data_IF_215328093281
#
_entry.id   IF_215328093281
#
_cell.length_a   1.000
_cell.length_b   1.000
_cell.length_c   1.000
_cell.angle_alpha   90.00
_cell.angle_beta   90.00
_cell.angle_gamma   90.00
#
_symmetry.space_group_name_H-M   'P 1'
#
loop_
_entity.id
_entity.type
_entity.pdbx_description
1 polymer ?
#
# COMPACT_ATOMS: atom_id res chain seq x y z
N UNK A 1 18.93 -2.89 -15.34
CA UNK A 1 17.26 -3.48 -14.80
C UNK A 1 17.08 -2.41 -13.28
N UNK A 2 16.62 -1.60 -12.73
CA UNK A 2 16.47 -1.63 -11.43
C UNK A 2 15.68 -2.45 -10.61
N UNK A 3 16.07 -2.58 -9.03
CA UNK A 3 15.63 -3.97 -8.35
C UNK A 3 13.96 -3.60 -7.77
N UNK A 4 13.09 -4.52 -8.42
CA UNK A 4 11.35 -4.16 -8.13
C UNK A 4 11.84 -4.30 -6.60
N UNK A 5 10.89 -3.31 -5.86
CA UNK A 5 10.61 -2.80 -4.25
C UNK A 5 10.29 -4.25 -3.82
N UNK A 6 10.51 -4.53 -2.29
CA UNK A 6 10.44 -5.64 -1.82
C UNK A 6 9.16 -5.42 -1.42
N UNK A 7 8.10 -6.70 -1.87
CA UNK A 7 7.05 -7.05 -1.29
C UNK A 7 6.38 -6.95 0.25
N UNK A 8 5.48 -6.79 0.91
CA UNK A 8 5.36 -6.89 2.30
C UNK A 8 4.02 -7.36 2.29
N UNK A 9 4.00 -8.53 2.90
CA UNK A 9 2.88 -9.23 3.11
C UNK A 9 2.41 -9.36 4.67
N UNK A 10 0.97 -9.17 5.26
CA UNK A 10 0.54 -9.37 6.42
C UNK A 10 -0.24 -10.45 5.88
N UNK A 11 -0.06 -11.55 6.84
CA UNK A 11 -0.65 -13.09 7.03
C UNK A 11 -1.08 -12.81 8.05
N UNK A 12 -2.57 -13.03 7.88
CA UNK A 12 -3.50 -13.50 9.45
C UNK A 12 -4.32 -14.59 9.55
N UNK A 13 -4.06 -15.11 11.04
CA UNK A 13 -4.95 -16.15 10.64
C UNK A 13 -6.10 -16.00 12.14
N UNK A 14 -7.39 -16.12 11.75
CA UNK A 14 -8.62 -15.73 12.60
C UNK A 14 -9.28 -16.91 12.98
N UNK A 15 -10.05 -17.18 14.04
CA UNK A 15 -10.70 -18.54 14.74
C UNK A 15 -11.85 -17.83 13.32
N UNK A 16 -13.28 -18.51 13.07
CA UNK A 16 -14.11 -19.03 12.41
C UNK A 16 -15.16 -17.47 12.28
N UNK A 17 -15.26 -16.81 13.55
CA UNK A 17 -15.96 -15.04 13.84
C UNK A 17 -15.24 -14.62 12.57
N UNK A 18 -16.17 -13.91 12.09
CA UNK A 18 -16.34 -13.12 11.20
C UNK A 18 -16.56 -11.39 11.34
N UNK A 19 -16.40 -11.15 12.64
CA UNK A 19 -16.28 -10.15 13.51
C UNK A 19 -15.03 -9.48 13.31
N UNK A 20 -13.95 -10.37 13.78
CA UNK A 20 -12.45 -9.97 13.29
C UNK A 20 -11.89 -10.02 12.55
N UNK A 21 -12.50 -10.45 11.25
CA UNK A 21 -11.84 -10.69 9.78
C UNK A 21 -12.94 -8.78 9.26
N UNK A 22 -13.57 -8.51 9.72
CA UNK A 22 -14.22 -7.08 9.25
C UNK A 22 -13.09 -6.29 9.90
N UNK A 23 -12.70 -6.10 11.14
CA UNK A 23 -12.21 -5.51 11.67
C UNK A 23 -10.82 -5.24 10.98
N UNK A 24 -10.01 -6.71 10.65
CA UNK A 24 -8.81 -6.47 9.83
C UNK A 24 -8.94 -5.84 8.48
N UNK A 25 -10.31 -6.22 7.94
CA UNK A 25 -10.44 -5.37 6.30
C UNK A 25 -10.63 -4.19 6.13
N UNK A 26 -11.36 -3.40 7.51
CA UNK A 26 -11.93 -1.87 7.69
C UNK A 26 -10.00 -1.37 7.80
N UNK A 27 -9.37 -2.21 8.34
CA UNK A 27 -7.71 -1.74 8.90
C UNK A 27 -6.72 -1.25 7.80
N UNK A 28 -6.64 -2.56 7.01
CA UNK A 28 -6.29 -2.69 6.03
C UNK A 28 -6.55 -1.91 4.58
N UNK A 29 -8.17 -1.94 4.28
CA UNK A 29 -8.58 -1.20 3.62
C UNK A 29 -7.89 0.16 3.18
N UNK A 30 -8.26 0.87 4.91
CA UNK A 30 -7.67 2.35 5.00
C UNK A 30 -6.12 2.60 4.39
N UNK A 31 -4.83 1.12 4.12
CA UNK A 31 -4.04 1.21 3.43
C UNK A 31 -3.66 0.86 2.10
N UNK A 32 -5.05 0.98 1.47
CA UNK A 32 -4.37 0.66 -0.26
C UNK A 32 -4.04 -0.85 -0.38
N UNK A 33 -4.30 -2.40 1.09
CA UNK A 33 -3.68 -3.05 0.83
C UNK A 33 -4.55 -3.62 -0.03
N UNK A 34 -4.37 -4.79 -0.75
CA UNK A 34 -4.45 -6.03 -1.77
C UNK A 34 -4.77 -7.28 -0.69
N UNK A 35 -6.35 -7.56 -0.86
CA UNK A 35 -6.26 -9.27 -0.31
C UNK A 35 -5.96 -9.83 -0.75
N UNK A 36 -5.69 -11.16 -0.47
CA UNK A 36 -5.12 -12.32 -0.91
C UNK A 36 -5.93 -13.33 -0.44
N UNK A 37 -6.63 -13.95 -1.24
CA UNK A 37 -7.71 -15.10 -0.56
C UNK A 37 -6.78 -16.35 -0.72
N UNK A 38 -6.79 -17.40 0.68
CA UNK A 38 -5.70 -18.79 0.71
C UNK A 38 -6.94 -19.59 1.06
N UNK A 39 -7.14 -20.62 0.97
CA UNK A 39 -7.49 -21.73 1.27
C UNK A 39 -7.19 -21.90 2.91
N UNK A 40 -8.22 -22.32 3.72
CA UNK A 40 -8.37 -22.46 5.12
C UNK A 40 -8.11 -23.76 5.58
N UNK A 41 -6.80 -23.53 6.37
CA UNK A 41 -5.96 -24.82 6.75
C UNK A 41 -6.91 -26.17 7.19
N UNK A 42 -6.90 -26.95 6.65
CA UNK A 42 -7.65 -28.49 7.12
C UNK A 42 -7.63 -28.99 8.14
N UNK A 43 -6.71 -28.78 8.62
CA UNK A 43 -5.99 -29.16 9.76
C UNK A 43 -6.27 -27.94 11.35
N UNK A 44 -7.11 -28.43 12.28
CA UNK A 44 -7.10 -27.31 13.73
C UNK A 44 -5.69 -27.17 13.96
N UNK A 45 -5.96 -25.37 14.08
CA UNK A 45 -4.98 -24.81 14.72
C UNK A 45 -5.06 -25.07 16.08
N UNK A 46 -4.09 -24.88 16.88
CA UNK A 46 -4.17 -25.06 18.17
C UNK A 46 -4.27 -23.48 18.87
N UNK A 47 -5.07 -23.23 19.85
CA UNK A 47 -5.01 -21.78 20.22
C UNK A 47 -4.51 -22.16 21.57
N UNK A 48 -3.65 -20.76 22.05
CA UNK A 48 -2.64 -20.60 23.08
C UNK A 48 -1.51 -21.59 22.78
N UNK A 49 -1.26 -22.17 21.67
CA UNK A 49 -0.02 -22.60 21.24
C UNK A 49 0.38 -21.69 20.12
N UNK A 50 1.92 -21.42 20.62
CA UNK A 50 3.07 -20.58 19.19
C UNK A 50 2.66 -21.81 18.16
N UNK A 51 2.71 -20.66 17.18
CA UNK A 51 2.61 -21.11 15.35
C UNK A 51 4.10 -20.66 15.05
N UNK A 52 4.89 -20.97 13.97
CA UNK A 52 5.79 -20.36 13.53
C UNK A 52 5.51 -20.09 11.75
N UNK A 53 5.83 -19.52 11.09
CA UNK A 53 5.25 -18.88 9.64
C UNK A 53 6.92 -19.33 9.07
N UNK A 54 7.15 -20.52 8.58
CA UNK A 54 8.37 -20.43 7.70
C UNK A 54 7.94 -20.13 5.80
N UNK A 55 8.77 -19.15 5.65
CA UNK A 55 9.11 -19.02 4.27
C UNK A 55 10.43 -18.64 3.54
N UNK A 56 11.02 -19.71 2.70
CA UNK A 56 11.75 -19.51 2.17
C UNK A 56 12.37 -18.49 2.00
N UNK A 57 13.54 -18.24 1.84
CA UNK A 57 14.07 -16.71 1.45
C UNK A 57 13.51 -14.91 1.92
N UNK A 58 12.34 -15.26 2.56
CA UNK A 58 11.77 -14.02 3.04
C UNK A 58 12.17 -14.07 4.68
N UNK A 59 12.34 -12.49 5.11
CA UNK A 59 12.35 -12.07 6.57
C UNK A 59 11.15 -12.07 7.11
N UNK A 60 10.49 -12.84 7.85
CA UNK A 60 9.44 -13.26 8.48
C UNK A 60 9.35 -12.77 10.18
N UNK A 61 8.53 -11.41 10.62
CA UNK A 61 8.30 -11.60 11.77
C UNK A 61 7.05 -11.31 12.74
N UNK A 62 6.74 -12.16 13.77
CA UNK A 62 7.57 -12.32 14.49
C UNK A 62 8.23 -13.27 14.47
N UNK A 63 9.93 -13.29 14.73
CA UNK A 63 10.62 -14.71 14.66
C UNK A 63 10.23 -15.63 15.83
N UNK A 64 9.78 -15.61 16.88
CA UNK A 64 8.89 -16.13 18.21
C UNK A 64 7.76 -16.80 17.68
N UNK A 65 7.46 -16.47 17.07
CA UNK A 65 6.16 -17.16 16.10
C UNK A 65 4.50 -16.24 16.87
N UNK A 66 3.20 -16.52 16.43
CA UNK A 66 2.25 -15.65 17.39
C UNK A 66 1.16 -16.62 17.88
N UNK A 67 1.15 -16.76 18.83
CA UNK A 67 -0.32 -17.37 19.89
C UNK A 67 -1.43 -17.03 19.23
N UNK A 68 -2.05 -17.59 18.58
CA UNK A 68 -3.64 -17.96 17.94
C UNK A 68 -4.28 -17.62 19.62
N UNK A 69 -5.23 -16.55 19.81
CA UNK A 69 -6.45 -15.99 20.61
C UNK A 69 -7.56 -15.57 20.50
N UNK A 70 -8.43 -15.25 21.30
CA UNK A 70 -9.95 -15.08 20.76
C UNK A 70 -9.88 -13.40 21.16
N UNK A 71 -9.21 -13.07 22.47
CA UNK A 71 -9.79 -12.15 23.37
C UNK A 71 -8.98 -10.81 22.84
N UNK A 72 -7.87 -10.87 21.75
CA UNK A 72 -7.07 -10.27 21.92
C UNK A 72 -7.34 -9.54 20.21
N UNK A 73 -6.25 -8.81 20.01
CA UNK A 73 -6.28 -8.28 18.59
C UNK A 73 -5.34 -9.23 17.97
N UNK A 74 -5.79 -9.12 16.90
CA UNK A 74 -5.21 -10.62 15.21
C UNK A 74 -3.80 -9.84 15.42
N UNK A 75 -2.99 -11.04 15.87
CA UNK A 75 -1.77 -11.15 15.51
C UNK A 75 -1.57 -11.47 14.42
N UNK A 76 -0.67 -10.97 13.36
CA UNK A 76 -0.12 -11.64 11.76
C UNK A 76 1.15 -11.47 11.82
N UNK A 77 1.59 -12.35 10.83
CA UNK A 77 2.87 -12.58 10.44
C UNK A 77 3.70 -11.42 9.09
N UNK A 78 3.85 -10.65 9.39
CA UNK A 78 5.27 -9.73 8.99
C UNK A 78 5.97 -11.04 7.72
N UNK A 79 6.09 -10.52 6.18
CA UNK A 79 7.04 -10.94 5.59
C UNK A 79 6.88 -9.93 4.76
N UNK A 80 8.61 -9.97 4.69
CA UNK A 80 9.28 -9.15 3.59
C UNK A 80 10.30 -10.07 2.70
N UNK A 81 10.06 -9.97 1.20
CA UNK A 81 10.62 -10.85 0.66
C UNK A 81 10.39 -10.05 -0.97
N UNK A 82 11.00 -10.74 -2.19
CA UNK A 82 11.07 -10.58 -3.55
C UNK A 82 10.62 -11.23 -4.04
N UNK A 83 9.50 -10.85 -4.69
CA UNK A 83 8.95 -12.03 -5.35
C UNK A 83 9.64 -12.70 -6.77
N UNK A 84 10.26 -13.37 -6.28
CA UNK A 84 10.91 -13.57 -8.10
C UNK A 84 11.05 -14.76 -8.82
N UNK A 85 10.41 -16.26 -7.46
CA UNK A 85 9.54 -17.11 -7.74
C UNK A 85 8.45 -17.32 -7.07
N UNK A 86 7.57 -18.61 -7.51
CA UNK A 86 6.38 -18.84 -6.11
C UNK A 86 7.19 -18.75 -4.86
N UNK A 87 5.89 -18.08 -3.97
CA UNK A 87 6.29 -17.61 -3.00
C UNK A 87 5.27 -19.27 -1.78
N UNK A 88 6.08 -20.10 -1.09
CA UNK A 88 5.84 -21.20 -0.34
C UNK A 88 5.82 -20.10 1.14
N UNK A 89 4.73 -21.02 1.69
CA UNK A 89 4.51 -20.10 3.19
C UNK A 89 3.86 -21.58 3.76
N UNK A 90 4.43 -22.02 5.26
CA UNK A 90 4.20 -22.92 6.08
C UNK A 90 4.43 -22.95 7.20
N UNK A 91 2.64 -23.09 8.20
CA UNK A 91 2.80 -22.96 9.31
C UNK A 91 3.01 -24.14 10.21
N UNK A 92 3.88 -23.50 11.08
CA UNK A 92 4.61 -24.48 11.52
C UNK A 92 4.13 -24.37 13.39
N UNK A 93 3.54 -25.67 13.83
CA UNK A 93 3.60 -25.62 15.35
C UNK A 93 4.44 -25.75 16.39
N UNK A 94 5.19 -24.82 17.05
CA UNK A 94 6.28 -24.92 17.99
C UNK A 94 6.20 -26.07 18.52
N UNK A 95 5.00 -26.49 19.13
CA UNK A 95 5.57 -27.63 20.40
C UNK A 95 6.01 -29.29 19.60
N UNK A 96 5.43 -29.38 18.56
CA UNK A 96 5.54 -30.78 17.92
C UNK A 96 6.30 -30.64 16.62
N UNK A 97 6.62 -29.04 16.23
CA UNK A 97 6.77 -28.83 14.34
C UNK A 97 6.17 -29.78 13.69
N UNK A 98 4.74 -29.75 14.08
CA UNK A 98 3.80 -30.30 13.21
C UNK A 98 3.52 -29.52 12.33
N UNK A 99 3.38 -29.55 10.76
CA UNK A 99 3.00 -28.81 9.36
C UNK A 99 1.56 -28.56 9.80
N UNK A 100 1.16 -27.53 10.12
CA UNK A 100 -1.01 -27.30 9.95
C UNK A 100 -1.51 -26.63 8.76
N UNK A 101 -0.37 -26.26 8.46
CA UNK A 101 -1.16 -25.12 6.57
C UNK A 101 0.48 -24.81 5.75
N UNK A 102 0.03 -24.90 4.67
CA UNK A 102 1.06 -24.68 3.57
C UNK A 102 -0.01 -24.32 2.62
N UNK A 103 0.63 -23.16 2.01
CA UNK A 103 -0.15 -22.44 0.80
C UNK A 103 1.26 -21.93 -0.45
N UNK A 104 0.78 -21.56 -1.49
CA UNK A 104 1.61 -21.42 -2.48
C UNK A 104 0.94 -20.02 -2.94
N UNK A 105 1.52 -18.47 -2.83
CA UNK A 105 1.28 -17.78 -3.64
C UNK A 105 2.43 -17.76 -5.15
N UNK A 106 1.28 -18.51 -5.88
CA UNK A 106 2.13 -18.09 -7.77
C UNK A 106 2.33 -17.18 -8.43
N UNK A 107 3.58 -16.83 -8.62
CA UNK A 107 4.03 -15.47 -9.07
C UNK A 107 3.13 -15.52 -9.98
N UNK A 108 2.83 -16.02 -11.15
CA UNK A 108 2.47 -15.43 -12.53
C UNK A 108 0.79 -15.13 -11.78
N UNK A 109 0.33 -15.78 -11.43
CA UNK A 109 -0.86 -15.52 -10.54
C UNK A 109 -1.04 -14.07 -9.89
N UNK A 110 -0.53 -14.28 -8.92
CA UNK A 110 -0.25 -12.65 -8.25
C UNK A 110 -0.12 -11.84 -9.28
N UNK A 111 1.12 -11.71 -10.17
CA UNK A 111 1.17 -10.78 -10.93
C UNK A 111 0.49 -10.20 -12.12
N UNK A 112 -0.80 -11.23 -12.61
CA UNK A 112 -1.75 -11.10 -12.69
C UNK A 112 -3.20 -10.48 -12.49
N UNK A 113 -3.35 -10.82 -11.07
CA UNK A 113 -4.65 -10.13 -10.20
C UNK A 113 -3.61 -9.16 -9.19
N UNK A 114 -2.88 -8.97 -9.07
CA UNK A 114 -1.92 -7.68 -8.44
C UNK A 114 -0.75 -7.24 -9.32
N UNK A 115 -1.34 -7.39 -10.28
CA UNK A 115 0.04 -6.68 -11.23
C UNK A 115 0.81 -6.00 -10.54
N UNK A 116 1.64 -5.18 -9.95
CA UNK A 116 2.96 -4.79 -9.12
C UNK A 116 2.36 -3.84 -10.14
N UNK A 117 1.84 -2.85 -9.67
CA UNK A 117 2.39 -1.35 -9.87
C UNK A 117 3.45 -1.07 -9.63
N UNK A 118 4.58 -1.78 -10.97
CA UNK A 118 4.78 -0.71 -11.73
C UNK A 118 4.12 0.04 -12.28
N UNK A 119 3.39 1.26 -11.67
CA UNK A 119 2.86 2.45 -11.63
C UNK A 119 4.07 3.23 -12.54
N UNK A 120 3.35 3.04 -13.71
CA UNK A 120 4.37 3.89 -14.57
C UNK A 120 4.42 5.41 -14.04
N UNK A 121 5.73 5.23 -12.97
CA UNK A 121 6.49 6.37 -12.33
C UNK A 121 6.41 7.15 -13.34
N UNK A 122 5.80 7.59 -14.37
CA UNK A 122 6.17 8.46 -15.68
C UNK A 122 7.12 9.08 -15.75
N UNK A 123 8.06 8.27 -16.43
CA UNK A 123 9.79 8.18 -16.88
C UNK A 123 10.11 9.93 -17.37
N UNK A 124 9.37 10.30 -18.44
CA UNK A 124 9.52 11.41 -18.74
C UNK A 124 8.22 12.35 -18.34
N UNK A 125 8.77 13.75 -18.11
CA UNK A 125 8.24 14.55 -18.39
C UNK A 125 7.04 15.07 -18.40
N UNK A 126 7.00 14.93 -20.21
CA UNK A 126 5.79 14.42 -20.78
C UNK A 126 4.67 13.50 -20.95
N UNK A 127 5.33 12.34 -20.37
CA UNK A 127 4.04 11.18 -19.75
C UNK A 127 3.39 11.77 -18.44
N UNK A 128 4.24 12.92 -17.64
CA UNK A 128 4.03 13.40 -16.60
C UNK A 128 2.32 14.69 -16.62
N UNK A 129 2.74 14.99 -17.67
CA UNK A 129 2.03 16.47 -18.23
C UNK A 129 0.57 15.90 -18.73
N UNK A 130 0.59 14.65 -19.61
CA UNK A 130 -0.27 14.37 -20.26
C UNK A 130 -0.96 13.55 -19.21
N UNK A 131 -0.32 12.57 -18.31
CA UNK A 131 -1.29 12.51 -16.80
C UNK A 131 -2.16 13.00 -16.22
N UNK A 132 -1.77 14.10 -16.10
CA UNK A 132 -1.77 15.39 -15.28
C UNK A 132 -3.19 15.91 -15.93
N UNK A 133 -3.20 16.15 -16.87
CA UNK A 133 -4.22 16.56 -18.40
C UNK A 133 -5.26 15.60 -18.26
N UNK A 134 -4.93 14.43 -18.27
CA UNK A 134 -6.33 13.40 -18.66
C UNK A 134 -6.59 12.89 -17.06
N UNK A 135 -6.16 13.10 -15.85
CA UNK A 135 -6.45 12.47 -14.82
C UNK A 135 -6.56 13.57 -13.51
N UNK A 136 -6.20 15.10 -13.79
CA UNK A 136 -6.49 16.03 -12.75
C UNK A 136 -7.97 16.02 -12.06
N UNK A 137 -9.13 15.82 -12.29
CA UNK A 137 -10.38 15.70 -11.49
C UNK A 137 -10.53 14.70 -10.32
N UNK A 138 -9.75 13.47 -10.80
CA UNK A 138 -9.21 12.35 -10.21
C UNK A 138 -8.45 12.70 -9.16
N UNK A 139 -7.79 13.85 -9.50
CA UNK A 139 -6.21 13.93 -8.88
C UNK A 139 -7.02 15.20 -7.29
N UNK A 140 -8.25 15.97 -7.55
CA UNK A 140 -8.81 16.70 -6.83
C UNK A 140 -9.50 15.87 -5.41
N UNK A 141 -9.99 14.74 -5.96
CA UNK A 141 -10.99 13.83 -5.30
C UNK A 141 -9.87 13.13 -4.37
N UNK A 142 -9.31 12.38 -4.26
CA UNK A 142 -8.31 11.57 -3.70
C UNK A 142 -6.96 11.77 -3.42
N UNK A 143 -6.42 13.63 -3.49
CA UNK A 143 -5.65 13.76 -2.78
C UNK A 143 -6.13 14.75 -1.30
N UNK A 144 -5.54 14.01 -0.07
CA UNK A 144 -6.54 15.06 1.06
C UNK A 144 -5.34 15.54 1.48
N UNK A 145 -3.74 15.14 1.05
CA UNK A 145 -2.91 15.98 1.79
C UNK A 145 -2.63 17.27 1.38
N UNK A 146 -3.07 18.17 1.08
CA UNK A 146 -3.15 19.08 0.17
C UNK A 146 -1.86 20.65 0.87
N UNK A 147 -1.80 20.32 2.55
CA UNK A 147 -1.43 21.03 2.86
C UNK A 147 0.40 20.56 2.41
N UNK A 148 1.17 19.90 2.74
CA UNK A 148 2.26 18.91 2.13
C UNK A 148 2.77 19.74 0.78
N UNK A 149 1.40 19.28 -0.07
CA UNK A 149 1.58 19.63 -1.51
C UNK A 149 1.80 21.05 -2.02
N UNK A 150 1.11 22.03 -1.19
CA UNK A 150 1.52 23.70 -0.99
C UNK A 150 2.64 23.98 -0.36
N UNK A 151 3.13 23.28 0.32
CA UNK A 151 4.93 23.93 1.02
C UNK A 151 5.67 22.92 -0.33
N UNK A 152 5.55 22.30 -0.71
CA UNK A 152 6.61 21.86 -1.75
C UNK A 152 6.41 22.34 -2.91
N UNK A 153 5.04 23.13 -3.30
CA UNK A 153 5.31 23.92 -4.69
C UNK A 153 5.63 25.02 -4.49
N UNK A 154 5.29 25.53 -3.15
CA UNK A 154 6.18 26.98 -2.38
C UNK A 154 7.62 27.06 -2.60
N UNK A 155 7.93 25.95 -2.23
CA UNK A 155 9.48 25.62 -2.11
C UNK A 155 10.14 25.21 -3.55
N UNK A 156 9.34 24.60 -4.48
CA UNK A 156 9.79 24.87 -5.96
C UNK A 156 9.67 26.13 -7.11
N UNK A 157 8.56 27.50 -6.22
CA UNK A 157 8.64 28.64 -6.47
C UNK A 157 7.42 28.14 -7.96
N UNK A 158 6.74 26.86 -7.78
CA UNK A 158 5.66 26.97 -8.29
C UNK A 158 4.54 27.74 -8.87
N UNK A 159 4.22 27.70 -7.15
CA UNK A 159 3.54 28.95 -6.45
C UNK A 159 3.70 30.07 -5.66
N UNK A 160 3.12 31.45 -5.71
CA UNK A 160 4.04 32.71 -4.80
C UNK A 160 2.68 32.60 -3.55
N UNK A 161 3.20 33.26 -2.88
CA UNK A 161 3.08 33.62 -1.46
C UNK A 161 1.79 33.38 -0.76
N UNK A 162 1.06 34.26 -2.07
CA UNK A 162 -0.41 34.97 -1.87
C UNK A 162 -1.42 33.81 -2.04
N UNK A 163 -0.90 32.99 -3.27
CA UNK A 163 -1.85 31.74 -3.49
C UNK A 163 -1.28 30.23 -2.85
N UNK A 164 -0.25 30.27 -2.17
CA UNK A 164 -0.33 29.41 -0.85
C UNK A 164 -1.05 29.88 0.43
N UNK A 165 -1.32 30.97 0.41
CA UNK A 165 -2.12 31.53 1.74
C UNK A 165 -3.69 31.25 1.07
N UNK A 166 -3.79 31.29 0.09
CA UNK A 166 -5.22 30.68 -0.33
C UNK A 166 -5.57 29.61 -0.25
N UNK A 167 -4.76 28.77 -0.91
CA UNK A 167 -4.96 27.76 -0.53
C UNK A 167 -4.86 26.53 0.98
N UNK A 168 -3.84 27.51 2.04
CA UNK A 168 -4.44 27.18 3.42
C UNK A 168 -5.31 27.57 3.95
N UNK A 169 -6.04 28.67 3.11
CA UNK A 169 -7.53 29.15 4.13
C UNK A 169 -7.92 28.31 3.29
N UNK A 170 -8.09 27.22 2.33
CA UNK A 170 -9.46 26.42 1.74
C UNK A 170 -10.03 25.92 2.95
N UNK A 171 -11.02 25.60 2.98
CA UNK A 171 -12.45 24.97 4.09
C UNK A 171 -12.22 23.32 4.27
N UNK A 172 -12.05 23.37 2.78
CA UNK A 172 -12.10 21.57 2.30
C UNK A 172 -10.21 21.42 1.95
N UNK A 173 -9.86 19.84 1.75
CA UNK A 173 -8.69 19.44 0.67
C UNK A 173 -8.91 19.81 -0.76
N UNK A 174 -10.52 19.21 -0.91
CA UNK A 174 -10.57 19.33 -2.63
C UNK A 174 -10.64 20.64 -3.41
N UNK A 175 -11.14 21.35 -2.59
CA UNK A 175 -11.34 23.10 -2.60
C UNK A 175 -9.60 23.36 -2.75
N UNK A 176 -8.95 23.09 -1.77
CA UNK A 176 -7.46 23.50 -1.90
C UNK A 176 -6.51 22.54 -3.11
N UNK A 177 -6.92 21.43 -3.56
CA UNK A 177 -6.31 20.45 -4.54
C UNK A 177 -6.79 21.15 -5.92
N UNK A 178 -8.47 21.99 -6.02
CA UNK A 178 -8.71 22.25 -7.26
C UNK A 178 -7.82 23.47 -7.14
N UNK A 179 -7.74 24.28 -6.63
CA UNK A 179 -7.16 25.53 -6.83
C UNK A 179 -5.44 25.76 -7.11
N UNK A 180 -4.83 24.20 -6.69
CA UNK A 180 -3.68 23.63 -7.23
C UNK A 180 -3.44 23.37 -8.80
N UNK A 181 -5.02 22.49 -9.07
CA UNK A 181 -4.58 22.03 -10.30
C UNK A 181 -4.91 23.15 -11.28
N UNK A 182 -6.30 24.56 -10.71
CA UNK A 182 -5.96 25.33 -12.22
C UNK A 182 -5.00 25.98 -12.05
N UNK A 183 -4.03 26.70 -10.89
CA UNK A 183 -3.01 27.00 -11.09
C UNK A 183 -1.88 26.75 -11.96
N UNK A 184 -1.71 25.43 -11.78
CA UNK A 184 -0.59 24.31 -12.68
C UNK A 184 -0.97 23.93 -13.86
N UNK A 185 -2.06 23.79 -14.24
CA UNK A 185 -3.08 23.69 -15.61
C UNK A 185 -2.98 25.17 -16.80
N UNK A 186 -2.33 25.69 -15.74
CA UNK A 186 -2.13 27.45 -16.18
C UNK A 186 -0.93 27.70 -17.07
N UNK A 187 0.30 26.66 -15.95
CA UNK A 187 1.64 26.95 -16.34
C UNK A 187 2.08 25.56 -17.19
N UNK A 188 3.44 25.91 -17.61
CA UNK A 188 4.47 25.06 -18.52
C UNK A 188 4.00 23.45 -18.18
N UNK A 189 4.28 22.59 -19.21
CA UNK A 189 4.33 21.18 -18.87
C UNK A 189 5.33 20.88 -17.93
N UNK A 190 6.59 21.20 -17.64
CA UNK A 190 7.22 21.04 -16.46
C UNK A 190 6.67 21.22 -15.29
N UNK A 191 5.64 22.35 -14.68
CA UNK A 191 4.86 22.16 -13.86
C UNK A 191 3.95 21.40 -13.49
N UNK A 192 3.46 20.95 -14.39
CA UNK A 192 2.47 19.52 -14.12
C UNK A 192 3.37 17.86 -13.89
N UNK A 193 4.25 18.67 -14.96
CA UNK A 193 5.12 17.24 -14.41
C UNK A 193 5.79 17.33 -13.42
N UNK A 194 6.37 18.06 -12.36
CA UNK A 194 6.93 18.19 -11.26
C UNK A 194 5.51 17.86 -10.00
N UNK A 195 4.53 18.55 -10.33
CA UNK A 195 3.27 18.15 -9.31
C UNK A 195 3.11 16.84 -9.65
N UNK A 196 2.86 15.66 -10.30
CA UNK A 196 2.55 14.20 -10.42
C UNK A 196 3.99 13.84 -10.17
N UNK A 197 5.42 14.59 -9.89
CA UNK A 197 6.78 14.04 -9.25
C UNK A 197 6.36 13.82 -7.91
N UNK A 198 5.83 15.25 -7.37
CA UNK A 198 5.37 15.53 -5.97
C UNK A 198 4.55 14.60 -5.49
N UNK A 199 3.59 14.28 -5.72
CA UNK A 199 2.62 13.38 -5.73
C UNK A 199 2.82 11.81 -5.55
N UNK A 200 4.13 11.57 -6.25
CA UNK A 200 4.35 10.15 -6.55
C UNK A 200 6.02 9.89 -5.50
N UNK A 201 6.61 11.52 -4.95
CA UNK A 201 7.75 10.84 -4.04
C UNK A 201 7.10 10.87 -2.77
N UNK A 202 5.70 11.00 -2.47
CA UNK A 202 5.27 11.11 -0.80
C UNK A 202 4.17 10.24 -0.72
N UNK A 203 4.03 9.72 -1.81
CA UNK A 203 2.57 8.18 -1.85
C UNK A 203 1.91 8.93 -1.94
N UNK A 204 1.50 10.09 -1.79
CA UNK A 204 -0.11 10.88 -1.96
C UNK A 204 -1.35 10.69 -2.81
N UNK A 205 -0.75 9.97 -3.35
CA UNK A 205 -1.45 10.09 -4.78
C UNK A 205 -0.99 7.73 -5.18
N UNK A 206 -1.88 7.08 -5.64
CA UNK A 206 -1.52 5.98 -6.42
C UNK A 206 -2.05 6.06 -7.38
N UNK A 207 -1.38 6.40 -8.27
CA UNK A 207 -1.40 6.46 -9.73
C UNK A 207 -1.81 5.36 -11.10
#
# INVERSE_FOLDING_TARGET
MRPKAPLTLHVYFFPVDDCVKEKVEKKEESNSNYSIMHPRPDRPLRMKTPHILDVPGASVHPQEGITLRRETDPNFFKIKTRLENNLQMTLIRAEDKKIVWSAIIEKDEFDQNYPQRDEPRLKSDTDKARYFDDHWPELIQRVKNVPIIADKLLQQQLIHEEQYSQIKESLTSQDGMRKICDIIRVKDDAAKAELISILQEKNLYHF
#
